data_IF_905151903780
#
_entry.id   IF_905151903780
#
_cell.length_a   1.000
_cell.length_b   1.000
_cell.length_c   1.000
_cell.angle_alpha   90.00
_cell.angle_beta   90.00
_cell.angle_gamma   90.00
#
_symmetry.space_group_name_H-M   'P 1'
#
loop_
_entity.id
_entity.type
_entity.pdbx_description
1 polymer ?
#
# COMPACT_ATOMS: atom_id res chain seq x y z
N UNK A 1 -1.29 -4.98 4.49
CA UNK A 1 -1.02 -5.81 5.76
C UNK A 1 -0.98 -7.20 4.83
N UNK A 2 0.00 -7.91 4.66
CA UNK A 2 -0.24 -9.38 3.84
C UNK A 2 0.51 -10.08 4.49
N UNK A 3 -0.04 -11.19 3.78
CA UNK A 3 0.87 -12.41 4.39
C UNK A 3 1.71 -13.14 2.52
N UNK A 4 2.90 -13.51 3.39
CA UNK A 4 3.96 -13.48 1.90
C UNK A 4 4.64 -15.22 2.19
N UNK A 5 5.24 -15.48 1.03
CA UNK A 5 5.78 -16.76 1.16
C UNK A 5 6.56 -16.44 1.99
N UNK A 6 7.27 -17.45 2.65
CA UNK A 6 8.80 -16.97 3.97
C UNK A 6 9.89 -17.24 2.83
N UNK A 7 10.71 -16.30 2.13
CA UNK A 7 11.48 -16.55 1.65
C UNK A 7 12.88 -15.93 2.55
N UNK A 8 14.28 -15.87 2.02
CA UNK A 8 15.52 -14.89 2.81
C UNK A 8 15.54 -13.89 1.86
N UNK A 9 14.73 -13.63 0.89
CA UNK A 9 14.53 -11.80 0.88
C UNK A 9 13.84 -11.13 1.87
N UNK A 10 12.80 -11.70 2.10
CA UNK A 10 12.05 -11.36 2.82
C UNK A 10 12.50 -10.90 4.43
N UNK A 11 13.41 -12.27 4.80
CA UNK A 11 14.13 -12.18 5.77
C UNK A 11 15.39 -11.29 5.94
N UNK A 12 15.94 -10.94 4.95
CA UNK A 12 17.06 -9.74 4.76
C UNK A 12 16.01 -8.50 4.72
N UNK A 13 15.23 -8.13 4.25
CA UNK A 13 14.06 -7.10 4.30
C UNK A 13 13.67 -6.77 5.86
N UNK A 14 13.26 -7.62 6.46
CA UNK A 14 12.49 -7.78 7.86
C UNK A 14 13.86 -7.50 8.80
N UNK A 15 15.03 -8.21 8.46
CA UNK A 15 16.15 -8.05 8.98
C UNK A 15 16.65 -6.09 9.10
N UNK A 16 16.53 -5.90 7.62
CA UNK A 16 16.71 -4.09 7.53
C UNK A 16 15.79 -3.50 8.43
N UNK A 17 15.09 -4.09 8.73
CA UNK A 17 13.69 -3.08 9.62
C UNK A 17 13.90 -3.32 11.13
N UNK A 18 14.48 -4.04 11.45
CA UNK A 18 15.07 -4.25 12.59
C UNK A 18 14.52 -5.39 13.74
N UNK A 19 13.67 -6.17 12.90
CA UNK A 19 13.05 -7.39 13.12
C UNK A 19 14.38 -8.62 13.79
N UNK A 20 13.61 -9.50 14.27
CA UNK A 20 15.23 -10.25 14.55
C UNK A 20 14.83 -11.92 14.63
N UNK A 21 13.80 -12.03 15.48
CA UNK A 21 12.52 -13.03 15.33
C UNK A 21 11.60 -13.19 14.44
N UNK A 22 11.25 -14.05 13.98
CA UNK A 22 9.77 -14.77 13.71
C UNK A 22 9.07 -15.97 14.62
N UNK A 23 8.07 -15.41 14.81
CA UNK A 23 7.29 -16.43 16.06
C UNK A 23 5.81 -16.78 15.13
N UNK A 24 5.63 -18.27 15.65
CA UNK A 24 4.28 -18.50 14.59
C UNK A 24 3.72 -18.95 16.29
N UNK A 25 1.57 -18.51 16.27
CA UNK A 25 1.34 -19.20 16.81
C UNK A 25 0.54 -20.76 16.38
N UNK A 26 1.00 -20.93 15.42
CA UNK A 26 0.71 -22.24 14.54
C UNK A 26 1.66 -23.70 15.37
N UNK A 27 1.57 -24.66 15.26
CA UNK A 27 2.03 -25.48 16.33
C UNK A 27 3.20 -25.77 15.16
N UNK A 28 4.43 -26.78 15.86
CA UNK A 28 5.95 -27.56 15.21
C UNK A 28 5.65 -28.11 13.64
N UNK A 29 4.79 -29.24 14.04
CA UNK A 29 4.16 -29.95 13.15
C UNK A 29 3.26 -29.07 11.88
N UNK A 30 2.98 -27.85 12.01
CA UNK A 30 2.12 -27.20 10.95
C UNK A 30 2.62 -27.54 9.58
N UNK A 31 2.43 -28.17 8.52
CA UNK A 31 2.76 -28.03 7.03
C UNK A 31 2.88 -26.36 6.41
N UNK A 32 2.35 -25.62 6.50
CA UNK A 32 2.43 -24.20 6.80
C UNK A 32 2.03 -23.22 7.76
N UNK A 33 3.28 -22.68 8.44
CA UNK A 33 3.14 -22.12 9.56
C UNK A 33 3.37 -20.68 9.09
N UNK A 34 2.25 -19.73 9.94
CA UNK A 34 2.31 -18.53 9.93
C UNK A 34 3.56 -18.20 10.61
N UNK A 35 4.03 -17.02 10.37
CA UNK A 35 4.67 -16.51 10.88
C UNK A 35 4.55 -14.88 11.33
N UNK A 36 5.35 -14.39 12.51
CA UNK A 36 4.98 -13.12 12.93
C UNK A 36 6.18 -12.43 13.12
N UNK A 37 6.70 -11.60 12.59
CA UNK A 37 7.73 -10.66 12.89
C UNK A 37 8.45 -9.80 14.36
N UNK A 38 9.06 -9.82 15.09
CA UNK A 38 9.18 -9.32 16.49
C UNK A 38 10.75 -8.66 16.45
N UNK A 39 10.76 -7.71 17.10
CA UNK A 39 12.39 -7.50 17.53
C UNK A 39 12.52 -7.33 19.19
N UNK A 40 13.39 -7.97 19.40
CA UNK A 40 13.85 -8.23 20.89
C UNK A 40 15.18 -7.63 20.85
N UNK A 41 15.28 -6.95 22.46
CA UNK A 41 17.03 -6.74 22.71
C UNK A 41 17.99 -7.65 22.74
N UNK A 42 17.85 -8.63 22.99
CA UNK A 42 18.36 -9.78 23.02
C UNK A 42 18.12 -11.30 22.78
N UNK A 43 18.17 -11.92 21.94
CA UNK A 43 17.67 -12.97 21.37
C UNK A 43 17.87 -14.05 22.17
N UNK A 44 19.14 -14.19 22.82
CA UNK A 44 19.43 -15.45 23.53
C UNK A 44 19.03 -15.51 25.30
N UNK A 45 18.49 -13.83 25.65
CA UNK A 45 17.58 -14.11 26.70
C UNK A 45 16.03 -14.31 26.46
N UNK A 46 15.22 -13.67 25.09
CA UNK A 46 14.46 -14.59 24.82
C UNK A 46 14.13 -15.94 24.60
N UNK A 47 15.19 -16.29 24.12
CA UNK A 47 15.17 -17.83 24.03
C UNK A 47 15.14 -18.62 25.31
N UNK A 48 15.71 -18.06 26.05
CA UNK A 48 16.33 -18.78 27.55
C UNK A 48 14.58 -18.29 28.21
N UNK A 49 13.85 -17.35 28.26
CA UNK A 49 12.92 -17.10 28.78
C UNK A 49 11.71 -17.77 28.35
N UNK A 50 11.50 -18.20 26.86
CA UNK A 50 10.77 -19.20 26.86
C UNK A 50 10.94 -20.50 27.19
N UNK A 51 11.99 -20.91 27.00
CA UNK A 51 12.20 -22.49 27.77
C UNK A 51 12.16 -22.11 29.49
N UNK A 52 12.02 -21.39 30.24
CA UNK A 52 11.81 -20.94 31.14
C UNK A 52 10.28 -20.86 31.84
N UNK A 53 9.74 -20.80 30.65
CA UNK A 53 7.76 -20.60 31.04
C UNK A 53 7.45 -21.96 30.59
N UNK A 54 7.96 -22.78 29.89
CA UNK A 54 7.34 -23.79 29.30
C UNK A 54 7.47 -25.03 30.86
N UNK A 55 8.49 -24.66 31.35
CA UNK A 55 8.40 -25.34 32.60
C UNK A 55 7.73 -25.16 33.92
N UNK A 56 6.78 -24.25 33.71
CA UNK A 56 6.09 -23.61 34.57
C UNK A 56 4.31 -23.86 34.43
N UNK A 57 4.32 -23.85 33.27
CA UNK A 57 3.12 -24.27 32.80
C UNK A 57 2.92 -24.88 31.57
N UNK A 58 2.16 -26.36 31.47
CA UNK A 58 1.69 -26.72 30.55
C UNK A 58 1.33 -26.29 28.91
N UNK A 59 1.71 -25.10 28.33
CA UNK A 59 1.61 -24.29 27.09
C UNK A 59 2.77 -25.31 26.62
N UNK A 60 2.48 -25.46 24.77
CA UNK A 60 3.33 -25.86 23.93
C UNK A 60 4.69 -24.77 23.60
N UNK A 61 5.30 -24.98 23.36
CA UNK A 61 6.59 -24.23 22.83
C UNK A 61 6.09 -23.97 21.42
N UNK A 62 5.84 -22.18 21.28
CA UNK A 62 5.50 -21.65 20.27
C UNK A 62 6.52 -22.02 19.16
N UNK A 63 6.46 -22.25 17.57
CA UNK A 63 7.67 -22.37 16.36
C UNK A 63 8.27 -20.91 16.80
N UNK A 64 9.06 -20.90 16.50
CA UNK A 64 10.67 -19.66 16.93
C UNK A 64 11.50 -19.77 15.82
N UNK A 65 11.59 -18.63 14.69
CA UNK A 65 12.97 -18.60 13.87
C UNK A 65 13.63 -17.68 13.59
N UNK A 66 14.74 -17.79 13.95
CA UNK A 66 15.99 -16.79 14.70
C UNK A 66 16.01 -15.94 13.50
N UNK A 67 16.07 -14.92 12.55
CA UNK A 67 16.27 -14.38 11.77
C UNK A 67 17.86 -14.57 11.20
N UNK A 68 18.84 -13.93 11.86
CA UNK A 68 20.31 -13.88 11.68
C UNK A 68 20.74 -15.89 11.23
N UNK A 69 20.08 -16.38 12.26
CA UNK A 69 20.14 -18.58 11.88
C UNK A 69 19.91 -18.60 10.71
N UNK A 70 18.62 -18.10 10.45
CA UNK A 70 18.47 -18.68 9.05
C UNK A 70 18.87 -17.81 7.94
N UNK A 71 18.97 -16.87 8.08
CA UNK A 71 20.07 -16.32 6.87
C UNK A 71 21.31 -17.04 6.54
N UNK A 72 21.81 -17.20 7.70
CA UNK A 72 23.08 -17.84 7.81
C UNK A 72 23.20 -19.53 7.11
N UNK A 73 22.00 -20.11 7.22
CA UNK A 73 22.04 -21.59 7.58
C UNK A 73 20.79 -22.64 6.51
N UNK A 74 19.90 -21.40 6.20
CA UNK A 74 18.56 -22.28 5.55
C UNK A 74 18.49 -21.90 4.23
N UNK A 75 18.25 -22.35 3.31
CA UNK A 75 18.06 -22.03 1.74
C UNK A 75 16.32 -21.51 1.48
N UNK A 76 15.99 -21.05 0.28
CA UNK A 76 14.76 -21.00 0.25
C UNK A 76 13.78 -21.97 0.00
N UNK A 77 14.35 -23.28 -0.40
CA UNK A 77 13.46 -24.48 -0.25
C UNK A 77 13.12 -24.90 1.09
N UNK A 78 13.90 -24.88 1.76
CA UNK A 78 14.07 -24.89 3.50
C UNK A 78 12.84 -24.10 4.32
N UNK A 79 12.82 -22.79 4.00
CA UNK A 79 11.58 -22.20 4.25
C UNK A 79 10.01 -21.98 3.81
N UNK A 80 9.44 -22.54 4.90
CA UNK A 80 8.26 -22.95 4.89
C UNK A 80 7.41 -22.07 5.88
N UNK A 81 6.20 -21.79 5.28
CA UNK A 81 5.19 -20.75 5.96
C UNK A 81 4.57 -19.33 5.33
N UNK A 82 4.15 -19.17 5.50
CA UNK A 82 3.36 -16.95 5.13
C UNK A 82 3.99 -16.34 6.29
N UNK A 83 4.33 -15.71 5.96
CA UNK A 83 4.80 -14.60 7.21
C UNK A 83 4.26 -13.30 6.99
N UNK A 84 3.82 -12.61 8.29
CA UNK A 84 2.64 -11.53 8.27
C UNK A 84 3.61 -10.12 7.88
N UNK A 85 3.73 -9.37 6.80
CA UNK A 85 4.06 -8.04 6.34
C UNK A 85 3.35 -7.12 7.13
N UNK A 86 3.89 -6.20 7.82
CA UNK A 86 3.42 -5.02 7.60
C UNK A 86 3.50 -4.33 6.45
N UNK A 87 2.57 -3.53 6.08
CA UNK A 87 2.52 -3.02 4.41
C UNK A 87 3.56 -1.55 4.62
N UNK A 88 4.78 -1.57 4.30
CA UNK A 88 5.69 -0.61 4.41
C UNK A 88 5.65 0.67 2.95
N UNK A 89 4.82 0.83 3.42
CA UNK A 89 4.06 2.54 2.96
C UNK A 89 4.95 3.30 2.30
N UNK A 90 6.36 3.45 3.37
CA UNK A 90 7.47 4.02 3.37
C UNK A 90 8.69 3.56 2.35
N UNK A 91 8.89 2.53 2.14
CA UNK A 91 9.42 1.65 1.16
C UNK A 91 8.65 1.59 -0.37
N UNK A 92 7.10 1.83 -0.73
CA UNK A 92 6.54 1.94 -1.52
C UNK A 92 6.62 3.07 -2.17
N UNK A 93 6.42 3.95 -1.03
CA UNK A 93 6.30 5.68 -1.57
C UNK A 93 8.34 5.72 -2.28
N UNK A 94 9.10 5.61 -1.57
CA UNK A 94 10.48 5.49 -2.16
C UNK A 94 10.60 4.52 -3.31
N UNK A 95 9.70 3.59 -3.59
CA UNK A 95 10.24 2.64 -4.93
C UNK A 95 9.25 3.69 -6.24
N UNK A 96 8.05 4.38 -5.80
CA UNK A 96 6.94 4.89 -6.52
C UNK A 96 7.91 5.95 -6.78
N UNK A 97 8.50 6.93 -6.10
CA UNK A 97 9.39 8.39 -6.57
C UNK A 97 10.28 7.81 -7.41
N UNK A 98 11.21 6.67 -7.27
CA UNK A 98 12.33 6.48 -8.18
C UNK A 98 11.72 6.01 -9.42
N UNK A 99 10.56 5.28 -9.87
CA UNK A 99 10.24 4.87 -11.01
C UNK A 99 9.60 6.04 -11.68
N UNK A 100 8.49 7.06 -10.90
CA UNK A 100 8.13 8.32 -11.39
C UNK A 100 8.90 9.21 -11.50
N UNK A 101 9.97 9.57 -11.25
CA UNK A 101 10.87 10.21 -11.44
C UNK A 101 11.48 9.84 -12.84
N UNK A 102 11.93 8.76 -12.94
CA UNK A 102 12.36 8.47 -13.76
C UNK A 102 11.77 8.40 -15.34
N UNK A 103 10.43 8.48 -15.15
CA UNK A 103 9.72 8.57 -16.06
C UNK A 103 9.04 10.11 -16.16
N UNK A 104 8.75 10.80 -15.37
CA UNK A 104 8.97 12.50 -15.39
C UNK A 104 9.83 13.40 -15.01
N UNK A 105 10.83 13.09 -14.79
CA UNK A 105 11.75 13.77 -14.16
C UNK A 105 12.05 15.01 -13.15
N UNK A 106 10.78 15.29 -12.55
CA UNK A 106 10.33 15.90 -11.53
C UNK A 106 11.17 16.58 -10.57
N UNK A 107 12.34 15.35 -10.46
CA UNK A 107 13.25 16.19 -9.66
C UNK A 107 14.43 16.80 -10.10
N UNK A 108 14.79 16.61 -11.47
CA UNK A 108 15.40 16.91 -12.03
C UNK A 108 15.11 18.53 -13.08
N UNK A 109 13.82 18.43 -13.77
CA UNK A 109 12.28 19.72 -13.84
C UNK A 109 11.61 19.67 -13.39
N UNK A 110 11.11 20.53 -11.79
CA UNK A 110 10.12 20.78 -10.89
C UNK A 110 8.98 21.91 -11.67
N UNK A 111 9.67 22.95 -12.25
CA UNK A 111 9.37 23.89 -13.45
C UNK A 111 8.38 23.34 -14.10
N UNK A 112 8.07 22.46 -14.90
CA UNK A 112 7.54 22.08 -15.41
C UNK A 112 5.63 21.44 -14.66
N UNK A 113 6.11 21.47 -13.85
CA UNK A 113 4.74 20.57 -12.68
C UNK A 113 4.14 21.92 -12.70
N UNK A 114 2.57 21.65 -12.52
CA UNK A 114 2.16 23.05 -11.52
C UNK A 114 0.94 21.83 -10.22
N UNK A 115 0.25 23.04 -9.90
CA UNK A 115 -0.16 22.19 -8.78
C UNK A 115 -1.84 21.05 -9.13
N UNK A 116 -1.93 21.74 -10.62
CA UNK A 116 -2.80 20.60 -11.05
C UNK A 116 -2.22 19.14 -11.81
N UNK A 117 -0.99 18.97 -11.67
CA UNK A 117 -0.23 17.91 -12.64
C UNK A 117 1.00 18.21 -12.12
N UNK A 118 1.10 17.14 -10.55
CA UNK A 118 2.08 16.78 -10.26
C UNK A 118 2.39 15.95 -9.36
N UNK A 119 3.06 14.79 -10.28
CA UNK A 119 3.28 13.25 -9.96
C UNK A 119 4.01 12.99 -8.66
N UNK A 120 4.69 13.95 -8.22
CA UNK A 120 5.61 13.99 -6.89
C UNK A 120 4.32 14.22 -5.33
N UNK A 121 3.85 15.31 -5.97
CA UNK A 121 2.84 15.94 -5.12
C UNK A 121 1.34 15.02 -5.11
N UNK A 122 1.31 13.95 -6.15
CA UNK A 122 0.30 12.73 -6.21
C UNK A 122 0.58 11.50 -5.45
N UNK A 123 1.75 11.38 -5.61
CA UNK A 123 2.49 10.17 -4.62
C UNK A 123 2.44 10.23 -3.03
N UNK A 124 2.76 11.10 -3.00
CA UNK A 124 2.52 12.06 -1.47
C UNK A 124 1.55 11.91 -0.97
N UNK A 125 0.56 12.67 -1.24
CA UNK A 125 -0.90 12.29 -1.28
C UNK A 125 -1.55 11.10 -1.30
N UNK A 126 -1.00 10.41 -1.78
CA UNK A 126 -1.68 8.87 -1.93
C UNK A 126 -1.19 8.11 -0.76
N UNK A 127 0.29 8.56 -0.63
CA UNK A 127 0.54 7.50 0.84
C UNK A 127 -0.11 8.51 1.87
N UNK A 128 -0.11 9.78 2.38
CA UNK A 128 -0.99 10.51 3.20
C UNK A 128 -2.50 9.78 3.47
N UNK A 129 -3.47 9.48 2.29
CA UNK A 129 -4.07 8.61 2.32
C UNK A 129 -4.54 7.87 3.36
N UNK A 130 -3.10 6.66 2.71
CA UNK A 130 -3.38 5.14 3.00
C UNK A 130 -2.46 4.93 4.39
N UNK A 131 -1.96 5.91 4.41
CA UNK A 131 -1.48 6.12 6.38
C UNK A 131 -2.35 7.04 7.31
N UNK A 132 -3.12 8.04 6.63
CA UNK A 132 -3.52 8.61 7.55
C UNK A 132 -2.28 10.12 7.97
N UNK A 133 -1.21 9.56 8.11
CA UNK A 133 -0.16 10.44 8.27
C UNK A 133 0.18 11.86 6.81
N UNK A 134 -0.52 12.74 7.69
CA UNK A 134 -1.00 14.16 6.58
C UNK A 134 1.09 15.17 6.70
N UNK A 135 1.45 14.69 7.57
CA UNK A 135 2.87 15.42 7.68
C UNK A 135 3.73 15.86 6.69
N UNK A 136 3.88 14.61 5.77
CA UNK A 136 4.76 14.52 4.68
C UNK A 136 3.99 15.43 3.78
N UNK A 137 2.41 15.79 3.48
CA UNK A 137 2.04 16.43 2.54
C UNK A 137 2.12 17.56 2.69
N UNK A 138 1.72 18.18 3.91
CA UNK A 138 1.66 19.19 4.46
C UNK A 138 2.87 19.95 4.22
N UNK A 139 4.01 19.42 4.48
CA UNK A 139 5.50 20.08 4.72
C UNK A 139 5.65 20.20 3.01
N UNK A 140 5.21 19.51 2.04
CA UNK A 140 5.50 19.49 0.61
C UNK A 140 4.79 20.52 0.13
N UNK A 141 3.75 20.88 0.42
CA UNK A 141 2.46 21.98 -0.07
C UNK A 141 3.45 23.29 0.19
N UNK A 142 3.46 23.35 1.78
CA UNK A 142 4.44 24.34 2.01
C UNK A 142 5.52 25.08 1.37
N UNK A 143 6.31 23.86 1.44
CA UNK A 143 7.39 24.13 0.13
C UNK A 143 7.25 24.84 -1.07
N UNK A 144 6.51 24.16 -1.93
CA UNK A 144 6.35 23.86 -3.29
C UNK A 144 4.82 24.55 -3.65
N UNK A 145 4.34 24.82 -3.42
CA UNK A 145 2.68 25.55 -3.24
C UNK A 145 2.16 26.18 -1.87
N UNK A 146 2.18 26.96 -1.38
CA UNK A 146 2.10 27.57 -0.38
C UNK A 146 0.95 27.89 -0.75
N UNK A 147 0.33 29.06 -1.55
CA UNK A 147 -1.12 29.16 -1.89
C UNK A 147 -2.54 27.98 -2.16
N UNK A 148 -1.99 26.86 -2.04
CA UNK A 148 -3.10 25.69 -1.95
C UNK A 148 -3.14 24.78 -0.86
N UNK A 149 -1.94 25.37 0.18
CA UNK A 149 -2.12 24.21 1.40
C UNK A 149 -3.54 24.45 1.66
N UNK A 150 -4.13 25.43 2.05
CA UNK A 150 -5.46 25.47 2.88
C UNK A 150 -6.70 24.76 2.24
N UNK A 151 -6.63 24.84 0.92
CA UNK A 151 -7.36 24.07 0.32
C UNK A 151 -6.95 22.67 -0.29
N UNK A 152 -5.67 22.41 -0.29
CA UNK A 152 -5.22 20.78 -0.60
C UNK A 152 -5.30 20.05 0.56
N UNK A 153 -5.08 20.68 1.93
CA UNK A 153 -5.27 20.14 2.94
C UNK A 153 -6.40 19.41 3.70
N UNK A 154 -7.50 20.79 3.22
CA UNK A 154 -9.18 21.05 3.53
C UNK A 154 -9.68 19.32 2.62
N UNK A 155 -8.82 19.55 0.97
CA UNK A 155 -9.35 18.04 0.22
C UNK A 155 -8.88 16.77 0.79
N UNK A 156 -7.77 16.72 1.63
CA UNK A 156 -7.02 15.67 1.91
C UNK A 156 -8.02 14.80 2.97
N UNK A 157 -8.13 16.09 4.12
CA UNK A 157 -9.11 15.51 5.45
C UNK A 157 -10.56 15.36 5.24
N UNK A 158 -11.20 15.83 3.92
CA UNK A 158 -12.02 15.52 3.54
C UNK A 158 -12.28 14.05 2.81
N UNK A 159 -10.99 13.96 1.98
CA UNK A 159 -11.41 12.44 1.51
C UNK A 159 -10.39 11.30 2.16
N UNK A 160 -9.50 11.75 3.39
CA UNK A 160 -9.36 10.61 3.93
C UNK A 160 -11.07 10.13 5.58
N UNK A 161 -11.84 10.94 5.33
CA UNK A 161 -13.46 10.49 6.12
C UNK A 161 -14.27 9.76 5.05
N UNK A 162 -13.53 9.70 3.72
CA UNK A 162 -15.11 9.26 2.26
C UNK A 162 -14.23 8.30 1.87
N UNK A 163 -12.98 8.07 1.69
CA UNK A 163 -12.08 7.13 1.10
C UNK A 163 -12.93 5.69 1.57
N UNK A 164 -12.95 4.83 0.94
CA UNK A 164 -13.89 3.62 0.89
C UNK A 164 -12.73 2.81 0.46
N UNK A 165 -12.75 1.42 0.83
CA UNK A 165 -11.93 0.71 0.31
C UNK A 165 -12.62 -1.08 0.09
N UNK A 166 -12.90 -1.81 -1.22
CA UNK A 166 -13.90 -2.64 -1.44
C UNK A 166 -13.35 -3.60 -1.75
N UNK A 167 -13.70 -5.17 -2.06
CA UNK A 167 -13.16 -6.06 -2.58
C UNK A 167 -13.81 -5.67 -3.88
N UNK A 168 -13.65 -6.72 -5.00
CA UNK A 168 -13.81 -7.25 -6.13
C UNK A 168 -15.60 -7.09 -6.60
N UNK A 169 -16.26 -8.08 -5.92
CA UNK A 169 -17.35 -8.67 -5.84
C UNK A 169 -18.33 -6.72 -5.43
N UNK A 170 -17.60 -6.13 -4.32
CA UNK A 170 -17.95 -4.97 -3.66
C UNK A 170 -18.08 -3.71 -4.96
N UNK A 171 -16.91 -3.64 -4.94
CA UNK A 171 -16.62 -2.16 -6.16
C UNK A 171 -17.59 -2.68 -7.58
N UNK A 172 -17.64 -3.77 -7.76
CA UNK A 172 -18.69 -4.08 -9.04
C UNK A 172 -20.22 -3.54 -8.77
N UNK A 173 -20.62 -4.54 -7.91
CA UNK A 173 -21.85 -3.92 -7.18
C UNK A 173 -21.85 -2.22 -7.18
N UNK A 174 -21.11 -1.29 -6.40
CA UNK A 174 -20.84 -0.31 -6.19
C UNK A 174 -20.52 0.71 -7.35
N UNK A 175 -20.15 0.05 -8.54
CA UNK A 175 -20.10 1.21 -9.56
C UNK A 175 -21.44 0.79 -10.59
N UNK A 176 -21.82 -0.21 -10.38
CA UNK A 176 -23.72 -0.26 -10.46
C UNK A 176 -24.57 0.18 -10.05
N UNK A 177 -24.41 0.65 -9.20
CA UNK A 177 -25.76 1.07 -8.38
C UNK A 177 -25.00 2.58 -8.47
N UNK A 178 -24.20 3.60 -8.90
CA UNK A 178 -23.59 4.52 -9.10
C UNK A 178 -24.10 4.96 -10.58
N UNK A 179 -24.36 4.04 -11.30
CA UNK A 179 -23.96 4.39 -12.92
C UNK A 179 -22.86 4.54 -13.39
N UNK A 180 -21.56 4.20 -12.70
CA UNK A 180 -20.52 4.73 -13.15
C UNK A 180 -19.81 4.51 -14.59
N UNK A 181 -19.58 5.38 -15.52
CA UNK A 181 -18.97 5.68 -16.80
C UNK A 181 -17.57 5.18 -16.59
N UNK A 182 -16.78 6.24 -16.06
CA UNK A 182 -15.69 6.45 -16.26
C UNK A 182 -15.17 6.85 -14.84
N UNK A 183 -13.63 6.08 -14.61
CA UNK A 183 -13.17 6.28 -13.62
C UNK A 183 -11.79 7.05 -14.05
N UNK A 184 -11.01 8.03 -12.91
CA UNK A 184 -9.62 8.45 -13.23
C UNK A 184 -8.92 8.13 -11.78
N UNK A 185 -7.84 7.18 -12.17
CA UNK A 185 -6.60 6.69 -10.94
C UNK A 185 -5.81 8.28 -10.53
N UNK A 186 -5.92 8.76 -9.68
CA UNK A 186 -4.74 9.49 -9.15
C UNK A 186 -3.33 9.10 -9.08
N UNK A 187 -3.01 7.97 -8.97
CA UNK A 187 -1.20 7.57 -9.64
C UNK A 187 -1.82 6.08 -10.91
N UNK A 188 -0.80 5.31 -11.05
CA UNK A 188 -1.05 4.48 -12.04
C UNK A 188 -2.08 2.96 -11.75
N UNK A 189 -3.29 3.27 -13.10
CA UNK A 189 -4.10 2.71 -12.79
C UNK A 189 -3.40 1.01 -12.49
N UNK A 190 -2.53 0.45 -12.69
CA UNK A 190 -2.06 -0.92 -12.22
C UNK A 190 -2.06 -0.83 -10.87
N UNK A 191 -1.75 0.02 -10.28
CA UNK A 191 -1.05 -0.29 -8.66
C UNK A 191 -2.53 -0.20 -7.87
N UNK A 192 -2.57 -1.44 -6.96
CA UNK A 192 -3.71 -1.78 -6.00
C UNK A 192 -3.90 -0.94 -4.87
N UNK A 193 -3.17 0.32 -4.62
CA UNK A 193 -3.30 1.34 -3.87
C UNK A 193 -3.52 2.53 -4.77
N UNK A 194 -4.09 2.61 -5.75
CA UNK A 194 -4.70 3.75 -6.67
C UNK A 194 -5.70 3.72 -6.10
N UNK A 195 -6.33 5.43 -5.40
CA UNK A 195 -7.29 6.33 -5.45
C UNK A 195 -8.12 6.39 -6.80
N UNK A 196 -9.64 5.78 -6.86
CA UNK A 196 -10.39 5.81 -7.63
C UNK A 196 -11.34 6.68 -7.78
N UNK A 197 -11.16 7.63 -8.37
CA UNK A 197 -12.25 9.41 -8.68
C UNK A 197 -13.32 9.14 -9.88
N UNK A 198 -14.23 8.61 -9.73
CA UNK A 198 -15.77 8.91 -10.36
C UNK A 198 -15.27 10.14 -11.48
N UNK A 199 -15.54 10.15 -12.29
CA UNK A 199 -15.59 11.22 -13.09
C UNK A 199 -17.20 11.63 -14.24
N UNK A 200 -17.43 10.45 -14.57
CA UNK A 200 -18.85 10.60 -15.59
C UNK A 200 -19.48 9.13 -14.91
N UNK A 201 -20.89 8.94 -15.04
CA UNK A 201 -22.17 8.26 -15.20
C UNK A 201 -23.16 8.00 -16.49
N UNK A 202 -23.28 7.06 -16.47
CA UNK A 202 -23.90 6.36 -17.54
C UNK A 202 -25.42 7.75 -17.71
N UNK A 203 -25.61 8.20 -18.67
CA UNK A 203 -26.28 9.52 -18.54
C UNK A 203 -25.64 10.79 -19.09
N UNK A 204 -24.48 10.79 -18.70
CA UNK A 204 -23.31 12.19 -18.97
C UNK A 204 -23.80 12.14 -20.85
N UNK A 205 -23.84 13.29 -21.48
CA UNK A 205 -23.89 13.26 -23.23
C UNK A 205 -22.16 13.81 -23.01
N UNK A 206 -21.39 13.83 -22.61
CA UNK A 206 -19.69 14.27 -22.82
C UNK A 206 -19.14 13.05 -22.82
N UNK A 207 -18.85 12.91 -24.22
CA UNK A 207 -17.81 11.40 -25.39
C UNK A 207 -16.38 11.72 -24.37
N UNK A 208 -16.18 10.91 -23.48
CA UNK A 208 -15.23 10.62 -22.73
C UNK A 208 -14.04 10.12 -23.69
N UNK A 209 -13.05 10.56 -24.24
CA UNK A 209 -12.05 9.87 -24.53
C UNK A 209 -11.05 8.99 -23.41
N UNK A 210 -11.28 8.08 -23.34
CA UNK A 210 -10.70 6.88 -22.64
C UNK A 210 -9.45 6.65 -23.45
N UNK A 211 -8.45 7.07 -23.25
CA UNK A 211 -7.07 6.89 -24.02
C UNK A 211 -6.89 5.91 -23.93
N UNK A 212 -6.43 4.84 -25.20
CA UNK A 212 -6.16 3.41 -25.17
C UNK A 212 -4.13 3.92 -24.92
N UNK A 213 -3.98 4.91 -24.71
CA UNK A 213 -2.26 4.68 -24.93
C UNK A 213 -2.13 5.40 -23.21
N UNK A 214 -1.97 4.15 -22.32
CA UNK A 214 -1.44 4.33 -20.97
C UNK A 214 -0.09 4.56 -20.77
N UNK A 215 0.43 5.33 -21.48
CA UNK A 215 1.81 6.23 -21.12
C UNK A 215 2.16 7.15 -20.33
N UNK A 216 1.10 7.84 -19.47
CA UNK A 216 1.02 8.47 -18.18
C UNK A 216 0.71 7.52 -17.19
N UNK A 217 1.93 8.28 -15.80
CA UNK A 217 1.47 6.74 -14.77
C UNK A 217 0.52 7.66 -14.00
N UNK A 218 0.13 8.82 -14.28
CA UNK A 218 -0.61 9.14 -13.60
C UNK A 218 -2.09 9.67 -13.89
N UNK A 219 -3.54 10.20 -13.16
CA UNK A 219 -5.05 10.06 -14.17
C UNK A 219 -4.98 9.02 -15.06
N UNK A 220 -4.88 8.11 -15.42
CA UNK A 220 -5.51 7.24 -16.09
C UNK A 220 -6.80 7.30 -16.23
N UNK A 221 -7.00 6.59 -17.06
CA UNK A 221 -8.70 6.68 -17.58
C UNK A 221 -9.42 5.39 -17.85
N UNK A 222 -9.88 5.00 -17.40
CA UNK A 222 -10.54 3.32 -17.69
C UNK A 222 -12.01 3.17 -16.79
N UNK A 223 -12.49 1.96 -18.13
CA UNK A 223 -14.25 2.00 -17.34
C UNK A 223 -14.14 1.11 -16.25
N UNK A 224 -14.92 0.98 -15.94
CA UNK A 224 -14.60 -0.33 -14.59
C UNK A 224 -15.04 -1.63 -14.79
N UNK A 225 -15.12 -1.99 -16.12
CA UNK A 225 -15.44 -3.27 -16.54
C UNK A 225 -14.39 -4.01 -16.56
N UNK A 226 -12.98 -2.87 -17.23
CA UNK A 226 -12.00 -2.80 -17.67
C UNK A 226 -10.66 -2.76 -16.49
N UNK A 227 -11.49 -2.44 -15.10
CA UNK A 227 -10.42 -1.92 -13.77
C UNK A 227 -10.86 -3.51 -13.04
N UNK A 228 -12.21 -3.80 -13.13
CA UNK A 228 -12.53 -5.45 -11.94
C UNK A 228 -11.51 -6.16 -12.37
N UNK A 229 -11.05 -6.65 -13.26
CA UNK A 229 -9.95 -7.89 -13.55
C UNK A 229 -8.69 -7.60 -13.31
N UNK A 230 -8.41 -6.25 -12.89
CA UNK A 230 -6.58 -5.97 -12.64
C UNK A 230 -6.67 -6.16 -11.07
N UNK A 231 -7.31 -5.69 -10.87
CA UNK A 231 -7.36 -5.99 -8.66
C UNK A 231 -8.01 -6.58 -8.06
N UNK A 232 -7.50 -6.77 -6.69
CA UNK A 232 -8.31 -7.39 -5.77
C UNK A 232 -9.05 -6.72 -4.76
N UNK A 233 -8.36 -5.22 -4.65
CA UNK A 233 -9.17 -4.50 -3.60
C UNK A 233 -9.22 -2.93 -4.72
N UNK A 234 -10.23 -2.07 -4.11
CA UNK A 234 -10.79 -0.97 -4.98
C UNK A 234 -10.93 0.37 -3.75
N UNK A 235 -9.45 1.52 -3.96
CA UNK A 235 -10.13 2.53 -3.50
C UNK A 235 -10.55 3.62 -3.51
N UNK A 236 -12.13 3.70 -3.44
CA UNK A 236 -12.79 4.53 -4.30
C UNK A 236 -12.97 5.87 -3.15
N UNK A 237 -12.68 7.06 -3.77
CA UNK A 237 -13.00 8.57 -3.62
C UNK A 237 -14.92 8.46 -3.34
N UNK A 238 -15.52 8.42 -2.72
CA UNK A 238 -17.36 8.11 -2.86
C UNK A 238 -17.40 9.75 -2.28
N UNK A 239 -16.91 10.57 -2.74
CA UNK A 239 -17.21 11.60 -2.89
C UNK A 239 -18.27 12.18 -4.06
N UNK A 240 -19.48 12.58 -4.60
CA UNK A 240 -20.38 12.62 -5.35
C UNK A 240 -19.93 13.97 -5.78
N UNK A 241 -19.35 14.28 -6.85
CA UNK A 241 -19.51 15.73 -6.96
C UNK A 241 -20.91 16.42 -7.92
N UNK A 242 -21.68 16.81 -7.03
CA UNK A 242 -22.65 17.35 -8.32
C UNK A 242 -21.92 18.71 -8.36
N UNK A 243 -22.30 18.44 -9.60
CA UNK A 243 -21.82 19.52 -10.50
C UNK A 243 -23.09 20.42 -10.24
N UNK A 244 -22.78 21.86 -10.38
CA UNK A 244 -23.41 22.87 -10.40
C UNK A 244 -23.69 23.28 -11.45
#
# INVERSE_FOLDING_TARGET
MQFATLTRSILLDLQSKGYNILTSKNRIDDENPTWYPISVPNVWDYLLQLDGKTKVMSFQEPAVLVIEDALLNVEDEQLDGEVFIEDDHYLRLNQRFHIYNQYYQFVANPEVYDFSFDPQRLIIRNYALHTGDHSMYLDYLQLHYPEHVAVGMKDLESLTRSLICLDSTQAHNWFMMHNVAVIESDIWVCDEDAILKVLAVQGDDYRWNISGDTEQLIYNRIAPQDLLPMHDLFWIDSRVRKEI
#
